data_IF_763409885814
#
_entry.id   IF_763409885814
#
_cell.length_a   1.000
_cell.length_b   1.000
_cell.length_c   1.000
_cell.angle_alpha   90.00
_cell.angle_beta   90.00
_cell.angle_gamma   90.00
#
_symmetry.space_group_name_H-M   'P 1'
#
loop_
_entity.id
_entity.type
_entity.pdbx_description
1 polymer ?
#
# COMPACT_ATOMS: atom_id res chain seq x y z
N UNK A 1 1.36 8.55 -0.35
CA UNK A 1 1.01 8.78 0.07
C UNK A 1 2.39 9.91 0.74
N UNK A 2 3.55 8.98 1.05
CA UNK A 2 4.73 9.70 1.00
C UNK A 2 4.99 10.98 -0.07
N UNK A 3 4.76 11.11 -1.56
CA UNK A 3 4.84 11.97 -2.23
C UNK A 3 4.03 13.46 -1.85
N UNK A 4 3.27 13.08 -1.11
CA UNK A 4 1.60 13.90 -0.85
C UNK A 4 2.41 15.03 0.09
N UNK A 5 2.52 14.38 1.06
CA UNK A 5 3.25 14.90 2.42
C UNK A 5 4.56 15.74 2.25
N UNK A 6 5.22 15.24 1.27
CA UNK A 6 6.78 15.77 0.52
C UNK A 6 6.34 17.57 0.12
N UNK A 7 5.36 16.78 -0.80
CA UNK A 7 4.96 18.52 -1.95
C UNK A 7 4.23 19.46 -0.90
N UNK A 8 3.47 18.79 0.00
CA UNK A 8 3.10 20.03 1.26
C UNK A 8 4.26 20.45 2.03
N UNK A 9 5.01 20.24 1.91
CA UNK A 9 6.17 20.83 2.78
C UNK A 9 7.25 21.87 1.58
N UNK A 10 7.02 21.66 -0.04
CA UNK A 10 7.54 22.57 -0.10
C UNK A 10 8.56 21.80 -1.55
N UNK A 11 8.75 20.08 -1.32
CA UNK A 11 9.56 19.43 -2.20
C UNK A 11 9.46 19.41 -3.60
N UNK A 12 10.10 19.40 -4.70
CA UNK A 12 10.13 19.05 -5.89
C UNK A 12 9.74 17.41 -5.87
N UNK A 13 9.11 16.69 -6.58
CA UNK A 13 8.89 15.25 -6.51
C UNK A 13 8.31 14.72 -7.88
N UNK A 14 9.05 13.70 -8.58
CA UNK A 14 8.73 12.94 -9.33
C UNK A 14 8.36 11.84 -8.96
N UNK A 15 7.14 11.41 -9.16
CA UNK A 15 6.49 9.86 -8.86
C UNK A 15 6.24 8.94 -9.88
N UNK A 16 6.98 7.86 -9.99
CA UNK A 16 7.16 6.93 -10.81
C UNK A 16 6.50 5.72 -10.47
N UNK A 17 5.51 5.27 -11.48
CA UNK A 17 5.47 3.62 -11.48
C UNK A 17 5.19 3.19 -12.55
N UNK A 18 5.88 1.20 -12.80
CA UNK A 18 5.79 0.93 -14.10
C UNK A 18 4.44 0.67 -14.67
N UNK A 19 3.52 0.82 -13.76
CA UNK A 19 1.90 0.09 -13.87
C UNK A 19 0.87 1.78 -14.43
N UNK A 20 0.09 1.40 -15.11
CA UNK A 20 -1.05 2.64 -15.29
C UNK A 20 -2.42 2.51 -14.30
N UNK A 21 -2.77 3.08 -13.87
CA UNK A 21 -3.82 3.08 -12.20
C UNK A 21 -5.18 3.46 -13.67
N UNK A 22 -6.46 2.87 -12.91
CA UNK A 22 -6.34 1.78 -11.87
C UNK A 22 -5.73 0.37 -12.36
N UNK A 23 -4.93 0.07 -11.15
CA UNK A 23 -4.42 -1.17 -11.45
C UNK A 23 -4.69 -2.37 -9.96
N UNK A 24 -4.74 -3.71 -10.44
CA UNK A 24 -4.55 -4.72 -9.56
C UNK A 24 -3.31 -4.97 -8.58
N UNK A 25 -3.65 -5.39 -7.63
CA UNK A 25 -2.67 -5.68 -6.54
C UNK A 25 -2.71 -6.63 -5.21
N UNK A 26 -2.18 -7.61 -5.81
CA UNK A 26 -2.36 -8.55 -4.49
C UNK A 26 -2.40 -8.32 -3.27
N UNK A 27 -3.29 -8.09 -2.37
CA UNK A 27 -3.75 -7.43 -0.94
C UNK A 27 -4.83 -8.27 -0.04
N UNK A 28 -4.47 -8.29 0.89
CA UNK A 28 -5.67 -8.67 1.93
C UNK A 28 -7.19 -7.50 2.12
N UNK A 29 -6.50 -6.45 1.47
CA UNK A 29 -7.62 -5.31 1.36
C UNK A 29 -7.75 -5.12 2.79
N UNK A 30 -6.79 -5.27 3.51
CA UNK A 30 -7.52 -4.74 5.22
C UNK A 30 -6.66 -3.71 5.63
N UNK A 31 -7.57 -2.79 5.96
CA UNK A 31 -6.63 -1.50 6.53
C UNK A 31 -6.93 -1.06 8.20
N UNK A 32 -6.09 -0.49 8.73
CA UNK A 32 -6.28 -0.45 9.99
C UNK A 32 -6.81 0.84 10.64
N UNK A 33 -7.39 0.54 11.83
CA UNK A 33 -8.27 2.34 12.24
C UNK A 33 -7.00 3.48 11.93
N UNK A 34 -5.99 3.22 12.55
CA UNK A 34 -4.78 3.87 11.96
C UNK A 34 -4.75 4.96 11.28
N UNK A 35 -4.86 4.21 10.24
CA UNK A 35 -4.95 4.67 8.71
C UNK A 35 -5.95 5.95 7.93
N UNK A 36 -7.18 5.86 9.01
CA UNK A 36 -8.24 6.91 8.90
C UNK A 36 -7.54 8.48 9.23
N UNK A 37 -6.77 8.05 10.09
CA UNK A 37 -5.91 9.69 10.20
C UNK A 37 -4.82 10.52 9.11
N UNK A 38 -4.80 9.08 8.48
CA UNK A 38 -3.65 9.39 7.06
C UNK A 38 -4.26 9.67 6.08
N UNK A 39 -5.73 9.35 5.99
CA UNK A 39 -6.63 8.88 4.93
C UNK A 39 -7.24 10.46 5.01
N UNK A 40 -7.42 11.11 5.89
CA UNK A 40 -7.95 12.25 5.92
C UNK A 40 -6.93 13.84 5.80
N UNK A 41 -5.85 13.22 6.24
CA UNK A 41 -4.88 14.24 6.11
C UNK A 41 -4.34 14.09 4.46
N UNK A 42 -4.26 13.31 3.69
CA UNK A 42 -4.32 13.54 2.61
C UNK A 42 -5.27 13.66 1.75
N UNK A 43 -6.96 13.94 2.65
CA UNK A 43 -7.75 14.43 1.66
C UNK A 43 -8.55 13.53 0.86
N UNK A 44 -8.29 12.04 1.29
CA UNK A 44 -8.62 10.91 0.32
C UNK A 44 -9.91 9.97 1.18
N UNK A 45 -10.39 10.41 2.83
CA UNK A 45 -11.30 9.88 3.56
C UNK A 45 -12.65 9.99 3.06
N UNK A 46 -12.64 11.03 2.47
CA UNK A 46 -14.39 11.30 2.27
C UNK A 46 -14.48 10.48 0.85
N UNK A 47 -13.77 10.56 -0.14
CA UNK A 47 -14.13 9.76 -1.34
C UNK A 47 -13.85 7.99 -0.94
N UNK A 48 -13.21 7.40 0.13
CA UNK A 48 -13.39 6.25 0.30
C UNK A 48 -14.87 5.78 0.88
N UNK A 49 -14.77 7.01 1.84
CA UNK A 49 -16.20 6.45 2.89
C UNK A 49 -17.29 7.12 1.56
N UNK A 50 -17.51 7.63 0.50
CA UNK A 50 -18.35 7.66 -0.02
C UNK A 50 -18.80 6.75 -0.86
N UNK A 51 -17.87 5.28 -1.32
CA UNK A 51 -17.74 3.89 -1.67
C UNK A 51 -19.02 3.21 -0.74
N UNK A 52 -19.09 3.88 0.74
CA UNK A 52 -19.80 3.01 1.79
C UNK A 52 -18.44 1.62 1.61
N UNK A 53 -17.91 1.35 2.13
CA UNK A 53 -16.88 0.38 2.14
C UNK A 53 -17.19 -0.25 3.36
N UNK A 54 -17.04 -1.86 3.39
CA UNK A 54 -16.86 -2.77 5.01
C UNK A 54 -16.11 -2.08 6.35
N UNK A 55 -17.18 -1.60 6.80
CA UNK A 55 -15.94 -1.61 8.26
C UNK A 55 -16.35 -2.43 9.70
N UNK A 56 -14.89 -2.84 9.70
CA UNK A 56 -15.00 -3.89 11.15
C UNK A 56 -15.14 -2.82 12.40
N UNK A 57 -15.16 -3.53 13.10
CA UNK A 57 -14.93 -3.10 14.59
C UNK A 57 -14.27 -4.12 15.85
N UNK A 58 -13.65 -4.95 14.66
CA UNK A 58 -12.86 -5.80 15.75
C UNK A 58 -12.35 -7.01 14.75
N UNK A 59 -11.94 -8.01 15.68
CA UNK A 59 -11.55 -9.12 14.77
C UNK A 59 -11.76 -10.13 14.96
N UNK A 60 -12.00 -11.68 14.91
CA UNK A 60 -12.71 -12.88 15.06
C UNK A 60 -10.90 -13.83 14.58
N UNK A 61 -10.57 -14.13 15.44
CA UNK A 61 -9.44 -15.28 15.79
C UNK A 61 -10.19 -16.63 15.85
N UNK A 62 -9.89 -17.63 15.43
CA UNK A 62 -10.33 -19.19 15.59
C UNK A 62 -8.75 -20.07 15.30
N UNK A 63 -8.58 -20.94 16.17
CA UNK A 63 -7.44 -21.61 15.99
C UNK A 63 -7.69 -23.26 15.85
N UNK A 64 -7.24 -23.58 15.25
CA UNK A 64 -7.73 -25.13 15.11
C UNK A 64 -9.07 -26.08 15.54
N UNK A 65 -9.83 -25.02 15.06
CA UNK A 65 -10.92 -25.49 14.88
C UNK A 65 -11.97 -24.99 16.16
N UNK A 66 -11.51 -25.47 17.40
CA UNK A 66 -12.00 -25.49 18.42
C UNK A 66 -11.77 -24.22 19.65
N UNK A 67 -11.01 -23.14 19.12
CA UNK A 67 -10.89 -21.80 19.92
C UNK A 67 -11.22 -20.83 18.74
N UNK A 68 -11.80 -19.72 19.72
CA UNK A 68 -12.55 -19.04 19.42
C UNK A 68 -12.32 -17.33 20.24
N UNK A 69 -11.33 -16.56 19.57
CA UNK A 69 -11.49 -15.43 20.41
C UNK A 69 -11.43 -13.90 19.25
N UNK A 70 -13.11 -13.23 20.17
CA UNK A 70 -13.41 -11.92 19.82
C UNK A 70 -12.72 -10.84 20.55
N UNK A 71 -12.43 -9.96 19.42
CA UNK A 71 -11.79 -8.79 20.06
C UNK A 71 -12.22 -7.81 19.21
N UNK A 72 -13.03 -6.58 19.96
CA UNK A 72 -13.24 -5.40 19.43
C UNK A 72 -12.11 -4.21 19.80
N UNK A 73 -12.19 -3.26 19.08
CA UNK A 73 -10.85 -1.95 18.79
C UNK A 73 -11.54 -1.31 19.66
N UNK A 74 -10.76 -1.01 20.41
CA UNK A 74 -10.69 0.30 21.53
C UNK A 74 -11.39 1.45 20.95
N UNK A 75 -11.97 2.04 21.82
CA UNK A 75 -12.95 3.90 21.63
C UNK A 75 -11.30 4.48 21.36
N UNK A 76 -11.01 5.44 20.52
CA UNK A 76 -10.17 6.43 20.50
C UNK A 76 -10.24 7.18 22.15
N UNK A 77 -8.82 8.62 22.06
CA UNK A 77 -9.39 9.07 23.46
C UNK A 77 -10.66 10.26 23.25
N UNK A 78 -11.07 10.51 22.50
CA UNK A 78 -12.68 10.80 22.20
C UNK A 78 -13.94 10.36 22.47
N UNK A 79 -13.71 8.86 22.58
CA UNK A 79 -14.67 8.17 22.53
C UNK A 79 -15.13 7.36 21.26
N UNK A 80 -15.03 7.90 20.53
CA UNK A 80 -15.40 7.17 19.55
C UNK A 80 -14.82 6.04 18.86
N UNK A 81 -16.30 5.56 18.67
CA UNK A 81 -15.51 3.59 18.03
C UNK A 81 -14.29 3.31 17.01
N UNK A 82 -13.20 3.17 17.09
CA UNK A 82 -12.62 3.06 16.40
C UNK A 82 -12.72 1.80 15.42
N UNK A 83 -12.79 1.77 14.10
CA UNK A 83 -12.58 1.14 13.20
C UNK A 83 -12.00 0.64 11.99
N UNK A 84 -11.69 -0.80 11.92
CA UNK A 84 -10.87 -1.17 10.20
C UNK A 84 -12.00 -1.23 9.33
N UNK A 85 -11.22 -0.53 7.72
CA UNK A 85 -12.04 -0.97 6.39
C UNK A 85 -11.33 -1.58 5.67
N UNK A 86 -12.20 -2.62 5.08
CA UNK A 86 -11.97 -2.99 3.72
C UNK A 86 -11.70 -2.21 2.33
N UNK A 87 -11.52 -2.45 1.71
CA UNK A 87 -11.23 -1.78 0.08
C UNK A 87 -10.20 -2.33 -0.85
N UNK A 88 -10.67 -2.28 -1.91
CA UNK A 88 -9.64 -2.83 -2.78
C UNK A 88 -8.91 -1.73 -3.24
N UNK A 89 -7.71 -2.36 -3.50
CA UNK A 89 -6.43 -1.80 -4.20
C UNK A 89 -6.19 -1.32 -4.90
N UNK A 90 -7.02 -1.36 -5.86
CA UNK A 90 -7.24 -0.97 -7.39
C UNK A 90 -7.97 0.35 -7.16
N UNK A 91 -8.86 0.51 -6.37
CA UNK A 91 -9.74 1.69 -5.85
C UNK A 91 -8.75 2.60 -4.84
N UNK A 92 -8.08 2.24 -3.68
CA UNK A 92 -8.00 2.67 -2.98
C UNK A 92 -6.70 3.63 -3.68
N UNK A 93 -5.89 3.16 -4.38
CA UNK A 93 -4.43 3.26 -4.76
C UNK A 93 -5.05 4.26 -5.85
N UNK A 94 -5.95 4.42 -6.59
CA UNK A 94 -6.61 5.03 -7.75
C UNK A 94 -6.82 6.43 -7.12
N UNK A 95 -7.61 6.27 -6.16
CA UNK A 95 -8.20 7.60 -5.23
C UNK A 95 -7.13 8.30 -4.87
N UNK A 96 -6.19 7.73 -4.36
CA UNK A 96 -4.59 8.74 -3.72
C UNK A 96 -4.24 8.91 -4.81
N UNK A 97 -4.18 8.10 -6.23
CA UNK A 97 -3.70 8.43 -7.67
C UNK A 97 -4.19 10.03 -8.08
N UNK A 98 -5.16 10.24 -7.68
CA UNK A 98 -6.01 11.09 -8.31
C UNK A 98 -5.56 12.69 -7.46
N UNK A 99 -5.48 12.43 -6.25
CA UNK A 99 -4.97 13.43 -5.09
C UNK A 99 -3.34 13.55 -6.10
N UNK A 100 -2.94 13.33 -6.52
CA UNK A 100 -1.66 13.06 -7.07
C UNK A 100 -1.51 13.75 -8.11
N UNK A 101 -2.83 13.24 -9.29
CA UNK A 101 -3.08 14.08 -10.53
C UNK A 101 -3.06 15.75 -10.33
N UNK A 102 -4.09 15.90 -9.04
CA UNK A 102 -4.13 17.57 -8.84
C UNK A 102 -3.71 18.21 -8.16
N UNK A 103 -2.09 17.24 -7.86
CA UNK A 103 -1.00 18.30 -7.38
C UNK A 103 0.19 18.56 -8.49
N UNK A 104 1.05 19.33 -7.45
CA UNK A 104 2.43 19.47 -8.32
C UNK A 104 3.53 18.78 -8.64
N UNK A 105 3.15 17.10 -8.02
CA UNK A 105 3.81 15.95 -8.43
C UNK A 105 4.00 15.96 -9.84
N UNK A 106 4.96 15.73 -10.56
CA UNK A 106 5.38 14.62 -11.81
C UNK A 106 5.07 13.92 -11.42
N UNK A 107 3.78 13.26 -11.93
CA UNK A 107 3.66 11.95 -12.26
C UNK A 107 3.82 10.94 -13.44
N UNK A 108 4.67 9.87 -13.52
CA UNK A 108 5.13 9.11 -14.51
C UNK A 108 4.48 7.80 -14.54
N UNK A 109 3.20 7.61 -14.77
CA UNK A 109 2.90 6.05 -15.25
C UNK A 109 3.15 5.72 -16.36
N UNK A 110 3.56 3.82 -16.19
CA UNK A 110 4.26 3.45 -17.14
C UNK A 110 5.58 3.17 -17.43
N UNK A 111 6.11 4.03 -16.46
CA UNK A 111 7.96 4.27 -16.24
C UNK A 111 8.14 2.84 -15.43
N UNK A 112 9.14 2.35 -16.10
CA UNK A 112 9.83 1.31 -15.17
C UNK A 112 11.29 1.55 -14.74
N UNK A 113 11.30 1.59 -13.52
CA UNK A 113 12.71 1.83 -13.53
C UNK A 113 13.72 0.95 -12.68
N UNK A 114 14.75 0.34 -13.69
CA UNK A 114 15.27 -0.46 -13.87
C UNK A 114 17.28 -0.05 -12.83
N UNK A 115 17.01 0.64 -12.58
CA UNK A 115 18.74 0.64 -12.17
C UNK A 115 18.68 2.39 -11.21
N UNK A 116 19.56 2.80 -10.02
CA UNK A 116 19.98 3.72 -9.80
C UNK A 116 21.07 4.02 -10.12
N UNK A 117 21.16 5.29 -10.30
CA UNK A 117 22.78 6.12 -11.01
C UNK A 117 23.05 6.71 -9.80
N UNK A 118 25.02 6.78 -9.43
CA UNK A 118 25.57 7.12 -8.63
C UNK A 118 26.36 8.21 -8.81
N UNK A 119 26.79 8.78 -7.89
CA UNK A 119 27.75 9.97 -8.05
C UNK A 119 28.53 9.81 -6.66
N UNK A 120 29.88 9.84 -6.52
CA UNK A 120 30.63 9.84 -5.32
C UNK A 120 30.08 8.24 -4.41
N UNK A 121 29.90 7.23 -4.93
CA UNK A 121 28.79 6.44 -4.27
C UNK A 121 27.44 6.47 -3.26
N UNK A 122 27.39 7.38 -3.84
CA UNK A 122 26.31 8.42 -3.03
C UNK A 122 24.87 8.05 -4.39
N UNK A 123 23.59 7.60 -3.89
CA UNK A 123 22.05 7.42 -5.18
C UNK A 123 22.35 8.85 -5.35
N UNK A 124 22.11 9.48 -6.67
CA UNK A 124 21.62 10.55 -7.13
C UNK A 124 20.65 10.72 -7.88
N UNK A 125 19.97 9.05 -8.42
CA UNK A 125 18.62 9.17 -9.50
C UNK A 125 18.26 7.94 -9.63
N UNK A 126 17.76 7.95 -10.76
CA UNK A 126 17.34 6.74 -11.24
C UNK A 126 17.22 6.83 -12.84
N UNK A 127 17.22 5.60 -13.45
CA UNK A 127 17.31 5.22 -14.93
C UNK A 127 16.57 4.35 -14.96
N UNK A 128 15.71 4.03 -15.84
CA UNK A 128 14.37 2.99 -16.52
C UNK A 128 14.31 3.40 -17.86
N UNK A 129 13.19 2.80 -18.33
CA UNK A 129 12.50 2.51 -19.20
C UNK A 129 10.85 2.72 -19.60
N UNK A 130 10.48 3.64 -20.59
CA UNK A 130 9.04 3.65 -20.36
C UNK A 130 8.42 2.74 -21.14
N UNK A 131 7.06 2.33 -21.34
CA UNK A 131 6.42 1.65 -22.02
C UNK A 131 6.88 1.75 -23.73
N UNK A 132 7.43 2.12 -24.37
CA UNK A 132 7.86 2.26 -25.58
C UNK A 132 9.58 1.74 -25.38
N UNK A 133 10.16 1.45 -24.73
CA UNK A 133 11.13 0.85 -24.27
C UNK A 133 12.09 1.93 -24.10
N UNK A 134 11.73 3.28 -24.24
CA UNK A 134 12.73 4.71 -24.42
C UNK A 134 13.37 4.75 -23.16
N UNK A 135 14.53 5.03 -22.97
CA UNK A 135 15.26 5.09 -21.92
C UNK A 135 15.10 6.72 -21.22
N UNK A 136 14.99 6.69 -19.98
CA UNK A 136 15.15 7.58 -19.19
C UNK A 136 16.36 7.83 -17.79
N UNK A 137 16.53 8.83 -17.65
CA UNK A 137 17.26 9.22 -16.42
C UNK A 137 16.76 10.49 -15.22
N UNK A 138 16.71 10.21 -14.71
CA UNK A 138 15.85 11.51 -13.29
C UNK A 138 16.74 11.71 -12.19
N UNK A 139 17.54 12.94 -12.18
CA UNK A 139 18.50 13.28 -11.21
C UNK A 139 17.69 13.41 -9.62
N UNK A 140 17.92 13.36 -8.83
CA UNK A 140 17.12 13.44 -7.50
C UNK A 140 18.09 13.59 -6.56
N UNK A 141 18.19 14.40 -5.48
CA UNK A 141 18.77 14.45 -4.52
C UNK A 141 18.83 13.17 -3.35
N UNK A 142 17.52 12.69 -3.36
CA UNK A 142 16.96 11.49 -2.62
C UNK A 142 16.07 11.06 -3.23
N UNK A 143 16.00 9.64 -3.13
CA UNK A 143 15.56 8.07 -3.88
C UNK A 143 14.60 7.57 -3.05
N UNK A 144 13.36 7.58 -2.89
CA UNK A 144 12.39 6.68 -2.26
C UNK A 144 11.81 5.70 -2.70
N UNK A 145 12.29 4.14 -2.60
CA UNK A 145 11.54 3.08 -3.16
C UNK A 145 10.83 2.55 -2.39
N UNK A 146 9.97 3.04 -3.24
CA UNK A 146 8.38 1.88 -2.64
C UNK A 146 7.85 0.83 -3.56
N UNK A 147 9.10 0.23 -4.05
CA UNK A 147 8.63 -0.68 -5.04
C UNK A 147 8.75 -2.31 -4.08
N UNK A 148 8.26 -2.15 -3.65
CA UNK A 148 7.78 -3.79 -2.63
C UNK A 148 9.10 -4.72 -2.89
N UNK A 149 8.08 -6.11 -2.80
CA UNK A 149 9.29 -7.15 -3.26
C UNK A 149 10.35 -7.22 -4.11
N UNK A 150 9.99 -5.97 -5.43
CA UNK A 150 11.02 -6.07 -6.51
C UNK A 150 11.11 -4.72 -6.37
N UNK A 151 11.80 -4.18 -5.14
CA UNK A 151 12.26 -3.07 -5.32
C UNK A 151 14.00 -3.05 -5.93
N UNK A 152 14.61 -1.96 -6.34
CA UNK A 152 15.38 -1.48 -7.27
C UNK A 152 16.16 -1.49 -6.50
N UNK A 153 16.30 -0.76 -5.14
CA UNK A 153 17.34 -0.59 -4.24
C UNK A 153 17.55 -1.59 -3.47
N UNK A 154 16.83 -2.38 -3.27
CA UNK A 154 17.47 -4.11 -2.32
C UNK A 154 18.01 -4.82 -3.21
N UNK A 155 17.66 -4.86 -4.69
CA UNK A 155 18.44 -5.51 -5.61
C UNK A 155 19.96 -5.11 -5.82
N UNK A 156 20.22 -3.78 -6.01
CA UNK A 156 21.08 -2.66 -6.67
C UNK A 156 22.14 -2.84 -5.45
N UNK A 157 21.75 -2.51 -4.33
CA UNK A 157 22.71 -1.89 -2.85
C UNK A 157 22.71 -3.50 -2.36
N UNK A 158 22.40 -4.63 -2.81
CA UNK A 158 22.43 -5.76 -1.60
C UNK A 158 21.98 -6.07 -0.41
N UNK A 159 20.52 -5.39 -0.10
CA UNK A 159 20.26 -5.19 1.59
C UNK A 159 19.75 -6.16 1.66
N UNK A 160 19.36 -7.50 0.97
CA UNK A 160 18.38 -8.28 1.18
C UNK A 160 19.57 -9.26 2.02
N UNK A 161 19.18 -10.13 3.27
CA UNK A 161 19.99 -10.58 3.87
C UNK A 161 18.61 -12.05 3.82
N UNK A 162 19.33 -12.97 3.40
CA UNK A 162 18.36 -14.44 3.22
C UNK A 162 18.32 -14.71 4.84
N UNK A 163 17.08 -15.16 4.86
CA UNK A 163 16.75 -15.43 6.27
C UNK A 163 16.83 -17.11 6.28
N UNK A 164 17.04 -17.63 7.20
CA UNK A 164 17.09 -18.95 7.06
C UNK A 164 15.42 -19.38 7.90
N UNK A 165 14.29 -19.82 7.02
CA UNK A 165 13.55 -19.79 7.40
C UNK A 165 11.94 -20.05 6.68
N UNK A 166 10.72 -20.54 7.11
CA UNK A 166 9.79 -20.94 6.18
C UNK A 166 9.49 -20.21 4.85
N UNK A 167 9.24 -20.10 4.10
CA UNK A 167 8.91 -19.82 2.48
C UNK A 167 7.39 -19.91 2.91
N UNK A 168 6.79 -18.41 2.95
CA UNK A 168 5.61 -18.47 2.98
C UNK A 168 4.60 -17.51 1.64
N UNK A 169 3.85 -18.83 1.35
CA UNK A 169 3.28 -18.00 0.19
C UNK A 169 1.58 -17.10 0.78
N UNK A 170 1.34 -16.52 -0.07
CA UNK A 170 -0.16 -16.04 0.19
C UNK A 170 -0.99 -15.76 -1.00
N UNK A 171 -2.32 -15.98 -1.00
CA UNK A 171 -2.69 -16.30 -1.69
C UNK A 171 -3.86 -15.19 -1.45
N UNK A 172 -4.72 -14.41 -2.49
CA UNK A 172 -5.79 -13.67 -2.46
C UNK A 172 -6.91 -13.91 -3.26
N UNK A 173 -8.24 -14.47 -3.08
CA UNK A 173 -9.47 -14.50 -3.75
C UNK A 173 -10.73 -13.74 -3.12
N UNK A 174 -11.03 -13.18 -4.07
CA UNK A 174 -12.92 -12.96 -3.73
C UNK A 174 -13.63 -13.42 -3.70
N UNK A 175 -14.79 -13.96 -2.91
CA UNK A 175 -15.73 -14.56 -2.94
C UNK A 175 -17.08 -13.77 -2.21
N UNK A 176 -18.53 -13.96 -3.35
CA UNK A 176 -19.75 -13.58 -3.18
C UNK A 176 -20.44 -14.36 -2.09
N UNK A 177 -21.52 -14.05 -1.69
CA UNK A 177 -22.58 -14.65 -0.84
C UNK A 177 -22.23 -14.96 0.56
N UNK A 178 -21.03 -14.40 0.85
CA UNK A 178 -20.25 -15.16 2.17
C UNK A 178 -21.48 -14.78 3.34
N UNK A 179 -21.48 -16.00 3.74
CA UNK A 179 -22.03 -16.25 5.11
C UNK A 179 -21.83 -16.05 6.37
N UNK A 180 -21.33 -14.93 6.99
CA UNK A 180 -20.42 -14.52 7.86
C UNK A 180 -20.89 -12.44 8.29
N UNK A 181 -21.02 -12.35 9.83
CA UNK A 181 -21.06 -11.25 10.12
C UNK A 181 -20.42 -10.29 9.92
N UNK A 182 -20.49 -8.51 8.81
CA UNK A 182 -20.03 -8.53 7.99
C UNK A 182 -19.22 -7.29 9.30
N UNK A 183 -18.89 -7.21 10.18
CA UNK A 183 -18.86 -6.02 10.88
C UNK A 183 -17.71 -6.68 11.49
N UNK A 184 -16.91 -7.60 11.35
CA UNK A 184 -15.48 -8.37 11.83
C UNK A 184 -14.65 -8.81 10.66
N UNK A 185 -13.44 -8.50 10.93
CA UNK A 185 -12.70 -9.37 10.07
C UNK A 185 -12.03 -10.45 10.66
N UNK A 186 -11.94 -11.48 9.84
CA UNK A 186 -12.07 -13.23 10.23
C UNK A 186 -10.67 -13.57 9.90
N UNK A 187 -9.48 -14.29 10.91
CA UNK A 187 -8.68 -14.57 10.77
C UNK A 187 -8.72 -15.75 11.43
N UNK A 188 -8.02 -17.05 10.59
CA UNK A 188 -8.41 -18.54 10.88
C UNK A 188 -6.87 -19.40 10.71
N UNK A 189 -6.59 -20.07 11.76
CA UNK A 189 -5.24 -20.76 11.82
C UNK A 189 -5.94 -22.16 11.57
N UNK A 190 -5.46 -22.78 10.60
CA UNK A 190 -5.37 -24.02 10.58
C UNK A 190 -3.96 -24.82 10.70
N UNK A 191 -4.21 -26.13 10.78
CA UNK A 191 -2.95 -26.71 10.81
C UNK A 191 -2.33 -26.95 8.87
N UNK A 192 -1.16 -26.89 9.12
CA UNK A 192 -0.58 -26.80 7.69
C UNK A 192 -0.63 -28.43 7.52
N UNK A 193 -1.22 -28.54 6.36
CA UNK A 193 -1.45 -29.12 5.08
C UNK A 193 -0.54 -29.85 4.99
#
# INVERSE_FOLDING_TARGET
SAALFLEKKGYHIALLDQARFPRDKICGEFISPAADVILSKLGVLDAVEALNPTRFRGIVLSAYESSWLQVDYPSSADGAAMTSLSVERSILDNLMLDKVRNSRIELMEGFKVVDLLFEDNRVCGVKGNDETKTEFSINAKIVIDAGGRNSISIRRLNLRKNSFGTRKIALATHWEDVKLPRNYCYMHISHPG
#
